data_IF_297319848580
#
_entry.id   IF_297319848580
#
_cell.length_a   1.000
_cell.length_b   1.000
_cell.length_c   1.000
_cell.angle_alpha   90.00
_cell.angle_beta   90.00
_cell.angle_gamma   90.00
#
_symmetry.space_group_name_H-M   'P 1'
#
loop_
_entity.id
_entity.type
_entity.pdbx_description
1 polymer ?
#
# COMPACT_ATOMS: atom_id res chain seq x y z
N UNK A 1 11.76 -17.24 7.38
CA UNK A 1 10.43 -17.22 6.31
C UNK A 1 11.21 -16.02 5.34
N UNK A 2 10.37 -15.73 4.36
CA UNK A 2 10.77 -15.28 3.16
C UNK A 2 10.05 -13.76 3.05
N UNK A 3 11.09 -12.55 2.93
CA UNK A 3 10.51 -11.32 2.68
C UNK A 3 9.63 -10.97 2.79
N UNK A 4 8.78 -11.69 1.46
CA UNK A 4 6.86 -11.91 1.11
C UNK A 4 6.35 -12.48 1.79
N UNK A 5 6.35 -13.76 2.39
CA UNK A 5 5.61 -14.39 3.49
C UNK A 5 5.61 -13.14 4.96
N UNK A 6 6.57 -13.14 5.27
CA UNK A 6 6.71 -11.65 6.57
C UNK A 6 6.13 -10.93 6.33
N UNK A 7 5.86 -10.07 4.90
CA UNK A 7 4.94 -8.84 4.19
C UNK A 7 3.57 -9.29 4.67
N UNK A 8 3.27 -10.34 3.94
CA UNK A 8 1.77 -10.99 4.02
C UNK A 8 1.49 -11.06 5.20
N UNK A 9 1.98 -12.31 6.21
CA UNK A 9 1.67 -12.19 7.54
C UNK A 9 1.64 -10.77 8.44
N UNK A 10 2.39 -9.93 8.28
CA UNK A 10 1.93 -8.47 9.02
C UNK A 10 1.00 -8.12 8.21
N UNK A 11 0.56 -7.79 7.02
CA UNK A 11 -0.76 -7.48 6.01
C UNK A 11 -1.87 -7.78 6.84
N UNK A 12 -2.24 -9.69 6.86
CA UNK A 12 -3.01 -10.51 7.44
C UNK A 12 -3.28 -10.12 8.51
N UNK A 13 -2.69 -10.02 9.79
CA UNK A 13 -2.43 -9.43 11.11
C UNK A 13 -3.61 -8.25 11.08
N UNK A 14 -3.69 -7.38 10.35
CA UNK A 14 -4.27 -6.03 10.54
C UNK A 14 -5.80 -5.85 10.05
N UNK A 15 -6.57 -5.72 11.01
CA UNK A 15 -8.00 -6.07 11.07
C UNK A 15 -8.83 -5.08 10.13
N UNK A 16 -8.10 -5.08 8.74
CA UNK A 16 -8.45 -3.91 8.08
C UNK A 16 -10.19 -4.36 7.28
N UNK A 17 -11.22 -4.15 8.09
CA UNK A 17 -12.29 -4.29 7.54
C UNK A 17 -13.14 -3.41 6.90
N UNK A 18 -13.46 -3.23 5.59
CA UNK A 18 -14.11 -2.15 4.66
C UNK A 18 -14.43 -1.12 5.47
N UNK A 19 -14.31 0.29 5.76
CA UNK A 19 -13.06 1.03 4.64
C UNK A 19 -11.76 1.27 5.97
N UNK A 20 -11.97 0.47 6.61
CA UNK A 20 -10.67 0.63 7.32
C UNK A 20 -9.26 0.03 6.92
N UNK A 21 -8.61 0.97 6.82
CA UNK A 21 -6.68 0.67 6.32
C UNK A 21 -6.16 -0.50 7.24
N UNK A 22 -6.28 0.37 8.82
CA UNK A 22 -5.17 -0.47 10.12
C UNK A 22 -4.33 -0.37 9.46
N UNK A 23 -3.80 0.96 9.01
CA UNK A 23 -2.08 0.91 8.79
C UNK A 23 -1.26 0.10 7.68
N UNK A 24 -1.93 -1.04 6.88
CA UNK A 24 -1.61 -1.71 5.95
C UNK A 24 -1.00 -0.16 4.65
N UNK A 25 -1.45 0.59 4.06
CA UNK A 25 -0.90 1.51 3.19
C UNK A 25 0.22 2.53 3.76
N UNK A 26 0.16 2.56 5.16
CA UNK A 26 1.45 3.26 5.95
C UNK A 26 2.54 2.28 5.94
N UNK A 27 2.60 1.05 6.28
CA UNK A 27 3.50 0.46 5.88
C UNK A 27 4.07 0.04 4.68
N UNK A 28 2.74 -0.05 3.81
CA UNK A 28 3.90 -0.09 2.14
C UNK A 28 4.43 0.92 1.62
N UNK A 29 3.90 2.40 2.02
CA UNK A 29 4.72 3.20 1.55
C UNK A 29 6.11 3.64 2.42
N UNK A 30 5.89 3.40 3.63
CA UNK A 30 7.46 3.03 4.05
C UNK A 30 8.82 2.39 3.04
N UNK A 31 7.68 1.20 3.07
CA UNK A 31 8.82 0.45 2.17
C UNK A 31 8.86 0.60 0.79
N UNK A 32 8.28 0.96 0.27
CA UNK A 32 8.52 2.02 -1.33
C UNK A 32 8.96 3.21 -1.44
N UNK A 33 8.82 3.82 -0.48
CA UNK A 33 9.74 5.11 -0.15
C UNK A 33 11.32 4.83 0.26
N UNK A 34 11.44 3.67 0.89
CA UNK A 34 13.37 3.17 1.22
C UNK A 34 13.85 2.82 -0.14
N UNK A 35 12.63 2.33 -1.35
CA UNK A 35 13.15 1.88 -2.32
C UNK A 35 13.21 2.82 -3.97
N UNK A 36 12.90 4.37 -3.27
CA UNK A 36 12.90 5.29 -4.15
C UNK A 36 11.48 5.32 -4.76
N UNK A 37 10.06 4.88 -3.91
CA UNK A 37 9.44 5.39 -4.59
C UNK A 37 8.78 6.87 -4.06
N UNK A 38 7.95 7.73 -5.07
CA UNK A 38 7.20 8.73 -4.21
C UNK A 38 6.00 8.19 -4.24
N UNK A 39 5.52 8.88 -2.71
CA UNK A 39 4.15 7.98 -2.00
C UNK A 39 3.35 9.79 -2.34
N UNK A 40 1.86 9.76 -2.49
CA UNK A 40 1.05 10.29 -2.67
C UNK A 40 -0.39 9.53 -1.74
N UNK A 41 -0.63 10.31 -0.63
CA UNK A 41 -1.60 9.63 0.39
C UNK A 41 -3.09 10.46 -0.48
N UNK A 42 -4.13 10.19 -0.84
CA UNK A 42 -5.08 10.29 -1.81
C UNK A 42 -6.62 9.93 -0.26
N UNK A 43 -7.16 10.18 0.77
CA UNK A 43 -8.18 10.31 1.11
C UNK A 43 -9.19 10.93 0.29
N UNK A 44 -10.60 10.25 0.66
CA UNK A 44 -11.57 10.61 -0.23
C UNK A 44 -12.60 9.89 1.19
N UNK A 45 -13.15 10.98 1.87
CA UNK A 45 -14.28 10.77 2.86
C UNK A 45 -13.92 9.36 3.92
N UNK A 46 -14.33 8.40 3.78
CA UNK A 46 -14.22 7.12 4.98
C UNK A 46 -12.66 6.57 4.10
N UNK A 47 -13.03 6.35 3.22
CA UNK A 47 -11.69 5.48 2.59
C UNK A 47 -10.22 6.07 2.11
N UNK A 48 -9.22 5.44 2.38
CA UNK A 48 -7.54 5.81 2.02
C UNK A 48 -7.31 5.07 0.95
N UNK A 49 -6.95 6.49 -0.18
CA UNK A 49 -5.59 5.30 -1.13
C UNK A 49 -4.30 5.76 -0.98
N UNK A 50 -3.90 5.54 -1.78
CA UNK A 50 -2.42 5.97 -1.93
C UNK A 50 -1.90 5.70 -3.59
N UNK A 51 -1.12 6.46 -4.21
CA UNK A 51 -0.54 6.61 -5.57
C UNK A 51 1.21 6.62 -5.04
N UNK A 52 1.75 5.35 -5.20
CA UNK A 52 3.07 5.42 -4.95
C UNK A 52 4.21 5.09 -6.32
N UNK A 53 4.59 5.91 -6.46
CA UNK A 53 5.76 6.16 -8.25
C UNK A 53 6.79 6.15 -8.32
N UNK A 54 7.38 5.59 -9.06
CA UNK A 54 8.90 5.69 -9.15
C UNK A 54 9.13 5.74 -11.05
N UNK A 55 9.80 6.96 -10.96
CA UNK A 55 9.93 7.66 -12.08
C UNK A 55 8.82 8.22 -12.76
N UNK A 56 9.39 8.82 -14.10
CA UNK A 56 7.93 10.06 -14.63
C UNK A 56 7.94 10.17 -15.95
N UNK A 57 8.39 9.02 -16.48
CA UNK A 57 8.53 8.60 -17.77
C UNK A 57 7.65 7.51 -18.24
N UNK A 58 7.46 7.30 -19.75
CA UNK A 58 6.35 6.16 -20.24
C UNK A 58 7.39 4.80 -20.67
N UNK A 59 6.81 3.77 -20.87
CA UNK A 59 5.34 3.38 -20.44
C UNK A 59 5.43 3.02 -18.52
N UNK A 60 4.17 3.60 -18.34
CA UNK A 60 3.65 3.17 -17.00
C UNK A 60 3.30 2.01 -16.77
N UNK A 61 4.14 1.30 -16.43
CA UNK A 61 3.89 -0.08 -14.95
C UNK A 61 2.82 -0.02 -14.07
N UNK A 62 1.60 -0.28 -13.88
CA UNK A 62 0.98 -0.31 -12.73
C UNK A 62 0.52 -1.91 -11.87
N UNK A 63 0.80 -1.68 -10.48
CA UNK A 63 0.00 -2.92 -9.79
C UNK A 63 -0.73 -2.12 -8.84
N UNK A 64 -1.98 -2.46 -8.92
CA UNK A 64 -3.50 -2.28 -8.68
C UNK A 64 -4.14 -3.87 -7.21
N UNK A 65 -4.23 -3.09 -6.73
CA UNK A 65 -5.32 -3.87 -5.37
C UNK A 65 -5.75 -3.15 -4.12
N UNK A 66 -6.35 -3.61 -3.15
CA UNK A 66 -6.62 -3.10 -1.68
C UNK A 66 -6.30 -4.05 -0.22
N UNK A 67 -6.37 -2.87 0.65
CA UNK A 67 -5.39 -3.69 1.61
C UNK A 67 -7.24 -4.07 2.47
N UNK A 68 -8.23 -3.35 2.44
CA UNK A 68 -9.16 -3.87 2.95
C UNK A 68 -10.04 -5.23 3.13
N UNK A 69 -10.43 -5.94 3.80
CA UNK A 69 -11.57 -6.84 3.70
C UNK A 69 -12.50 -7.10 4.35
N UNK A 70 -13.48 -8.30 3.88
CA UNK A 70 -14.59 -8.51 4.75
C UNK A 70 -14.99 -8.90 5.91
#
# INVERSE_FOLDING_TARGET
>A
MTPTLDLACDLISRHSVTPQDEGCQALMMERLAAVGFCNESLRFDDTDNFWSRKGNSKPLVCFAGHTDVV
#
